data_IF_825123922183
#
_entry.id   IF_825123922183
#
_cell.length_a   1.000
_cell.length_b   1.000
_cell.length_c   1.000
_cell.angle_alpha   90.00
_cell.angle_beta   90.00
_cell.angle_gamma   90.00
#
_symmetry.space_group_name_H-M   'P 1'
#
loop_
_entity.id
_entity.type
_entity.pdbx_description
1 polymer ?
#
# COMPACT_ATOMS: atom_id res chain seq x y z
N UNK A 1 -15.75 21.54 -5.80
CA UNK A 1 -15.94 21.28 -6.75
C UNK A 1 -15.58 22.53 -8.07
N UNK A 2 -14.71 22.57 -8.59
CA UNK A 2 -14.02 23.47 -9.82
C UNK A 2 -14.51 24.38 -10.36
N UNK A 3 -15.45 24.00 -11.18
CA UNK A 3 -16.27 24.67 -11.74
C UNK A 3 -17.78 24.10 -12.15
N UNK A 4 -18.68 25.05 -13.17
CA UNK A 4 -19.61 24.68 -13.63
C UNK A 4 -19.77 24.57 -15.25
N UNK A 5 -19.94 23.57 -16.65
CA UNK A 5 -20.37 23.24 -17.49
C UNK A 5 -21.60 23.25 -17.95
N UNK A 6 -21.85 23.45 -19.70
CA UNK A 6 -22.91 22.95 -19.74
C UNK A 6 -22.97 21.63 -20.18
N UNK A 7 -24.66 21.06 -19.66
CA UNK A 7 -24.79 19.86 -19.64
C UNK A 7 -24.62 19.40 -21.81
N UNK A 8 -24.11 17.76 -21.16
CA UNK A 8 -23.42 17.21 -22.56
C UNK A 8 -24.51 15.76 -22.56
N UNK A 9 -25.02 15.34 -23.00
CA UNK A 9 -25.88 14.00 -23.03
C UNK A 9 -24.91 12.91 -23.03
N UNK A 10 -25.08 12.20 -22.14
CA UNK A 10 -23.99 11.32 -21.00
C UNK A 10 -23.37 11.99 -19.94
N UNK A 11 -23.50 12.83 -19.82
CA UNK A 11 -23.05 13.44 -18.42
C UNK A 11 -23.67 12.90 -17.09
N UNK A 12 -23.56 12.64 -15.93
CA UNK A 12 -24.13 12.01 -14.66
C UNK A 12 -25.09 12.92 -14.35
N UNK A 13 -26.22 12.05 -14.13
CA UNK A 13 -27.59 12.64 -13.32
C UNK A 13 -27.31 13.80 -11.95
N UNK A 14 -26.35 13.18 -11.26
CA UNK A 14 -26.03 13.36 -9.85
C UNK A 14 -25.20 14.28 -10.04
N UNK A 15 -23.69 14.71 -10.93
CA UNK A 15 -23.31 15.92 -11.21
C UNK A 15 -23.88 16.97 -11.62
N UNK A 16 -25.65 17.15 -11.87
CA UNK A 16 -26.20 18.45 -11.98
C UNK A 16 -26.53 19.52 -11.26
N UNK A 17 -26.22 20.75 -11.53
CA UNK A 17 -25.93 21.59 -10.29
C UNK A 17 -27.68 22.52 -10.32
N UNK A 18 -29.02 22.07 -9.87
CA UNK A 18 -29.40 22.25 -9.86
C UNK A 18 -30.22 23.38 -9.89
N UNK A 19 -29.48 24.41 -8.83
CA UNK A 19 -30.03 25.79 -8.33
C UNK A 19 -29.33 26.53 -9.35
N UNK A 20 -27.81 26.36 -10.13
CA UNK A 20 -27.65 27.36 -11.19
C UNK A 20 -28.35 26.84 -12.70
N UNK A 21 -28.93 25.33 -12.73
CA UNK A 21 -29.83 25.16 -13.99
C UNK A 21 -31.43 25.65 -13.57
N UNK A 22 -31.48 25.90 -12.40
CA UNK A 22 -32.70 26.47 -12.63
C UNK A 22 -32.37 28.21 -12.61
N UNK A 23 -31.69 28.54 -12.36
CA UNK A 23 -31.46 30.29 -12.38
C UNK A 23 -31.38 30.61 -13.87
N UNK A 24 -30.38 29.81 -15.08
CA UNK A 24 -30.15 29.95 -15.96
C UNK A 24 -31.16 29.31 -16.83
N UNK A 25 -31.64 28.23 -16.78
CA UNK A 25 -33.10 27.88 -17.85
C UNK A 25 -32.34 26.81 -18.41
N UNK A 26 -30.54 26.28 -18.20
CA UNK A 26 -30.16 25.50 -19.38
C UNK A 26 -29.53 24.21 -18.18
N UNK A 27 -29.68 22.95 -18.14
CA UNK A 27 -28.74 21.80 -17.55
C UNK A 27 -27.20 22.36 -17.53
N UNK A 28 -26.55 22.16 -16.61
CA UNK A 28 -25.38 23.10 -16.02
C UNK A 28 -24.96 21.59 -14.78
N UNK A 29 -23.70 20.67 -15.44
CA UNK A 29 -23.00 20.22 -14.34
C UNK A 29 -22.17 20.59 -13.50
N UNK A 30 -21.61 20.26 -12.61
CA UNK A 30 -20.44 20.36 -11.20
C UNK A 30 -19.11 19.59 -11.93
N UNK A 31 -18.10 20.50 -12.63
CA UNK A 31 -16.97 19.85 -12.46
C UNK A 31 -16.31 19.46 -11.41
N UNK A 32 -15.85 18.16 -11.32
CA UNK A 32 -15.27 17.95 -9.81
C UNK A 32 -13.66 17.76 -10.03
N UNK A 33 -12.81 18.55 -9.01
CA UNK A 33 -11.34 18.89 -8.93
C UNK A 33 -11.13 17.01 -9.25
N UNK A 34 -10.55 17.14 -10.03
CA UNK A 34 -9.64 15.59 -10.26
C UNK A 34 -8.77 15.42 -8.69
N UNK A 35 -8.89 14.20 -8.08
CA UNK A 35 -7.62 14.25 -7.27
C UNK A 35 -6.22 14.64 -7.58
N UNK A 36 -5.99 15.75 -6.61
CA UNK A 36 -3.96 15.74 -7.39
C UNK A 36 -3.55 14.78 -6.68
N UNK A 37 -2.55 14.29 -8.16
CA UNK A 37 -2.20 12.50 -8.44
C UNK A 37 -1.02 12.61 -6.83
N UNK A 38 -1.30 12.25 -6.07
CA UNK A 38 -0.70 12.18 -4.53
C UNK A 38 0.11 11.04 -4.89
N UNK A 39 1.53 11.12 -4.73
CA UNK A 39 2.28 10.22 -4.35
C UNK A 39 2.43 9.27 -3.15
N UNK A 40 2.30 7.94 -3.36
CA UNK A 40 2.71 6.97 -2.10
C UNK A 40 3.96 5.86 -2.00
N UNK A 41 4.71 6.47 -1.17
CA UNK A 41 5.78 5.95 -1.04
C UNK A 41 5.31 4.81 -0.03
N UNK A 42 5.68 3.02 -0.15
CA UNK A 42 5.69 1.73 0.37
C UNK A 42 6.83 1.16 0.63
N UNK A 43 7.42 1.56 1.82
CA UNK A 43 8.83 0.75 2.41
C UNK A 43 8.60 -0.52 3.36
N UNK A 44 8.50 -1.99 2.36
CA UNK A 44 8.32 -3.34 2.56
C UNK A 44 9.82 -3.90 3.84
N UNK A 45 9.80 -3.43 5.17
CA UNK A 45 10.56 -3.77 5.64
C UNK A 45 10.70 -5.43 6.31
N UNK A 46 11.04 -6.54 5.92
CA UNK A 46 11.24 -7.70 6.26
C UNK A 46 11.99 -8.17 7.14
N UNK A 47 12.89 -7.23 7.55
CA UNK A 47 14.54 -7.61 8.52
C UNK A 47 13.55 -6.98 9.88
N UNK A 48 12.30 -6.41 9.97
CA UNK A 48 11.94 -6.07 11.30
C UNK A 48 12.04 -7.02 12.14
N UNK A 49 12.92 -6.88 13.63
CA UNK A 49 12.48 -8.28 14.30
C UNK A 49 11.12 -8.39 14.54
N UNK A 50 11.01 -10.55 14.26
CA UNK A 50 9.66 -10.89 14.74
C UNK A 50 10.06 -10.56 16.79
N UNK A 51 9.15 -9.57 17.54
CA UNK A 51 9.16 -9.07 19.17
C UNK A 51 8.85 -10.20 19.73
N UNK A 52 8.77 -11.54 19.44
CA UNK A 52 8.60 -12.90 19.54
C UNK A 52 9.73 -13.51 19.52
N UNK A 53 11.24 -13.56 20.42
CA UNK A 53 11.31 -14.88 20.30
C UNK A 53 12.52 -13.95 21.61
N UNK A 54 13.02 -14.52 22.62
CA UNK A 54 13.96 -14.42 23.64
C UNK A 54 15.14 -15.06 22.65
N UNK A 55 16.16 -13.67 22.87
CA UNK A 55 17.49 -14.31 22.66
C UNK A 55 18.26 -15.16 22.92
N UNK A 56 18.60 -16.29 21.93
CA UNK A 56 19.30 -18.14 21.77
C UNK A 56 20.66 -17.28 21.66
N UNK A 57 20.90 -17.21 22.79
CA UNK A 57 22.59 -17.38 23.27
C UNK A 57 22.76 -17.95 24.11
N UNK A 58 21.82 -19.11 24.28
CA UNK A 58 21.79 -20.33 25.39
C UNK A 58 21.43 -21.60 24.54
N UNK A 59 22.74 -22.56 24.45
CA UNK A 59 22.60 -23.84 24.31
C UNK A 59 21.27 -24.79 23.30
N UNK A 60 22.16 -25.87 22.25
CA UNK A 60 21.17 -26.42 21.67
C UNK A 60 20.75 -27.14 22.31
N UNK A 61 19.19 -27.43 21.59
CA UNK A 61 17.92 -28.13 21.13
C UNK A 61 17.37 -27.88 19.92
N UNK A 62 17.20 -29.07 19.19
CA UNK A 62 16.37 -28.91 17.99
C UNK A 62 15.02 -29.06 18.39
N UNK A 63 14.24 -27.65 18.13
CA UNK A 63 13.04 -27.26 18.12
C UNK A 63 12.02 -27.77 16.69
N UNK A 64 11.31 -28.65 17.09
CA UNK A 64 10.96 -29.10 15.79
C UNK A 64 9.22 -28.73 16.46
N UNK A 65 8.68 -28.64 15.12
CA UNK A 65 6.90 -27.61 14.96
C UNK A 65 7.09 -25.76 14.97
N UNK A 66 7.93 -25.23 14.83
CA UNK A 66 7.48 -23.68 14.70
C UNK A 66 7.41 -22.97 12.91
N UNK A 67 7.84 -23.38 12.20
CA UNK A 67 7.79 -22.48 10.73
C UNK A 67 7.18 -22.50 9.77
N UNK A 68 5.82 -22.42 10.37
CA UNK A 68 4.36 -22.20 9.66
C UNK A 68 3.96 -20.54 9.59
N UNK A 69 4.24 -20.22 11.12
CA UNK A 69 4.26 -18.73 11.93
C UNK A 69 4.71 -17.51 11.22
N UNK A 70 6.23 -17.81 10.46
CA UNK A 70 6.55 -16.88 10.56
C UNK A 70 6.74 -16.71 8.87
N UNK A 71 6.29 -17.32 7.73
CA UNK A 71 6.04 -17.77 6.94
C UNK A 71 4.82 -16.70 6.56
N UNK A 72 3.75 -17.03 7.56
CA UNK A 72 2.51 -16.68 7.20
C UNK A 72 3.05 -14.99 7.44
N UNK A 73 3.29 -14.49 8.41
CA UNK A 73 3.22 -13.27 8.93
C UNK A 73 3.87 -12.21 7.76
N UNK A 74 5.15 -13.06 7.34
CA UNK A 74 5.82 -12.25 5.73
C UNK A 74 4.57 -12.43 4.80
N UNK A 75 3.71 -13.22 4.70
CA UNK A 75 3.10 -13.13 3.38
C UNK A 75 2.15 -12.06 3.63
N UNK A 76 1.48 -12.09 4.67
CA UNK A 76 0.63 -11.37 5.58
C UNK A 76 1.04 -9.61 5.01
N UNK A 77 2.50 -9.53 4.97
CA UNK A 77 3.17 -8.13 5.30
C UNK A 77 2.91 -7.92 3.72
N UNK A 78 3.25 -9.01 2.87
CA UNK A 78 3.46 -8.95 1.15
C UNK A 78 1.86 -8.07 0.64
N UNK A 79 0.57 -9.19 1.59
CA UNK A 79 -0.51 -9.16 1.16
C UNK A 79 -1.00 -7.53 1.38
N UNK A 80 -0.83 -6.91 2.73
CA UNK A 80 -1.07 -5.95 2.91
C UNK A 80 -0.47 -4.84 2.56
N UNK A 81 0.84 -4.66 2.20
CA UNK A 81 2.10 -4.35 0.74
C UNK A 81 1.14 -4.07 -0.61
N UNK A 82 1.04 -5.23 -0.70
CA UNK A 82 -0.32 -5.50 -2.20
C UNK A 82 -1.43 -4.61 -1.94
N UNK A 83 -2.50 -4.57 -0.86
CA UNK A 83 -3.49 -3.75 -1.16
C UNK A 83 -3.54 -2.28 -1.00
N UNK A 84 -2.41 -1.72 0.11
CA UNK A 84 -1.74 -0.76 -0.16
C UNK A 84 -1.70 0.02 -1.17
N UNK A 85 -1.15 -0.76 -2.29
CA UNK A 85 -0.20 -0.45 -3.58
C UNK A 85 -1.51 -0.32 -4.67
N UNK A 86 -2.03 -1.55 -4.62
CA UNK A 86 -3.54 -1.84 -5.55
C UNK A 86 -4.54 -0.66 -5.74
N UNK A 87 -4.89 -0.21 -3.95
CA UNK A 87 -6.08 0.53 -3.80
C UNK A 87 -5.18 2.07 -3.88
N UNK A 88 -4.13 2.65 -3.83
CA UNK A 88 -3.33 3.39 -4.21
C UNK A 88 -3.51 4.25 -6.19
N UNK A 89 -2.97 3.08 -6.47
CA UNK A 89 -3.12 2.98 -7.49
C UNK A 89 -4.77 2.91 -8.34
N UNK A 90 -5.40 1.94 -8.14
CA UNK A 90 -6.79 2.19 -8.29
C UNK A 90 -7.56 3.68 -8.10
N UNK A 91 -6.71 4.49 -7.21
CA UNK A 91 -6.99 6.36 -6.93
C UNK A 91 -6.18 7.16 -7.80
N UNK A 92 -5.45 6.53 -9.04
CA UNK A 92 -5.05 7.13 -9.88
C UNK A 92 -3.30 8.19 -9.28
N UNK A 93 -3.27 7.45 -7.88
CA UNK A 93 -1.64 7.56 -7.52
C UNK A 93 -0.66 7.00 -7.67
N UNK A 94 0.58 7.97 -7.84
CA UNK A 94 1.71 7.16 -7.80
C UNK A 94 2.31 6.44 -6.69
N UNK A 95 2.98 5.10 -6.93
CA UNK A 95 3.37 4.23 -6.17
C UNK A 95 4.81 4.03 -6.08
N UNK A 96 5.51 4.78 -5.07
CA UNK A 96 6.92 4.12 -4.88
C UNK A 96 6.78 2.48 -3.80
N UNK A 97 7.43 1.80 -4.50
CA UNK A 97 7.62 0.41 -3.65
C UNK A 97 9.20 0.68 -3.43
N UNK A 98 9.06 0.27 -1.75
CA UNK A 98 10.92 0.39 -1.80
C UNK A 98 11.15 -0.99 -0.85
N UNK A 99 11.65 -1.62 -0.92
CA UNK A 99 12.27 -3.13 -0.96
C UNK A 99 13.74 -3.63 -0.43
N UNK A 100 14.03 -4.97 0.43
CA UNK A 100 15.30 -5.08 -0.09
C UNK A 100 15.51 -6.20 -1.44
N UNK A 101 16.08 -6.68 -1.94
CA UNK A 101 16.57 -7.86 -2.88
C UNK A 101 17.81 -8.17 -2.52
N UNK A 102 18.14 -9.61 -2.78
CA UNK A 102 19.18 -10.62 -3.24
C UNK A 102 20.23 -9.42 -3.87
N UNK A 103 20.07 -8.29 -4.65
CA UNK A 103 21.31 -7.68 -5.05
C UNK A 103 21.28 -6.35 -4.79
N UNK A 104 20.27 -5.94 -3.43
CA UNK A 104 21.01 -4.79 -2.83
C UNK A 104 19.03 -4.18 -2.12
N UNK A 105 18.99 -2.83 -2.11
CA UNK A 105 17.89 -1.97 -2.07
C UNK A 105 17.79 -1.49 -3.03
N UNK A 106 16.35 -1.51 -2.83
CA UNK A 106 15.83 -1.12 -4.60
C UNK A 106 14.28 -0.17 -4.56
N UNK A 107 14.46 1.10 -4.70
CA UNK A 107 13.20 1.59 -4.75
C UNK A 107 12.80 2.24 -6.44
N UNK A 108 11.31 2.21 -6.59
CA UNK A 108 11.19 2.60 -8.12
C UNK A 108 9.79 2.28 -8.00
N UNK A 109 9.22 3.31 -8.72
CA UNK A 109 7.80 3.31 -9.23
C UNK A 109 7.35 1.59 -9.73
N UNK A 110 6.39 1.94 -9.38
CA UNK A 110 5.24 0.62 -9.48
C UNK A 110 4.22 1.05 -10.70
N UNK A 111 3.77 0.80 -11.85
CA UNK A 111 2.98 1.18 -12.95
C UNK A 111 1.77 0.20 -13.15
N UNK A 112 1.69 -0.53 -12.62
CA UNK A 112 0.80 -1.95 -12.45
C UNK A 112 1.22 -2.95 -11.55
N UNK A 113 -0.52 -3.82 -11.35
CA UNK A 113 -0.13 -5.38 -10.36
C UNK A 113 0.62 -6.45 -10.74
N UNK A 114 1.11 -6.77 -12.16
CA UNK A 114 2.38 -7.59 -12.52
C UNK A 114 3.48 -7.11 -12.10
N UNK A 115 3.89 -6.17 -12.24
CA UNK A 115 5.34 -5.39 -11.35
C UNK A 115 5.47 -5.28 -10.33
N UNK A 116 4.55 -4.82 -9.85
CA UNK A 116 4.35 -4.90 -8.09
C UNK A 116 4.85 -5.85 -7.42
N UNK A 117 3.81 -7.57 -8.07
CA UNK A 117 3.41 -8.57 -7.65
C UNK A 117 5.10 -9.25 -7.51
N UNK A 118 5.58 -8.98 -8.59
CA UNK A 118 7.05 -9.66 -9.40
C UNK A 118 7.98 -8.82 -8.46
N UNK A 119 7.83 -7.60 -8.05
CA UNK A 119 8.64 -6.84 -7.08
C UNK A 119 8.96 -7.62 -5.77
N UNK A 120 7.46 -7.68 -5.07
CA UNK A 120 7.20 -7.87 -3.65
C UNK A 120 8.00 -9.20 -3.77
N UNK A 121 7.59 -10.22 -4.73
CA UNK A 121 8.36 -11.69 -5.12
C UNK A 121 9.32 -12.24 -4.57
N UNK A 122 10.32 -10.74 -4.96
CA UNK A 122 11.77 -10.33 -5.05
C UNK A 122 12.44 -9.87 -3.61
N UNK A 123 11.80 -9.42 -2.64
CA UNK A 123 12.01 -8.80 -1.27
C UNK A 123 12.41 -9.86 -0.70
N UNK A 124 13.26 -9.56 0.08
CA UNK A 124 14.23 -10.13 1.26
C UNK A 124 14.24 -9.52 2.62
N UNK A 125 14.65 -10.00 3.79
CA UNK A 125 14.75 -9.59 4.62
C UNK A 125 15.84 -8.68 5.25
N UNK A 126 16.96 -7.86 4.36
CA UNK A 126 17.52 -7.11 4.35
C UNK A 126 16.87 -5.31 4.71
N UNK A 127 17.77 -4.56 5.05
CA UNK A 127 17.57 -3.41 4.61
C UNK A 127 16.97 -2.61 3.30
N UNK A 128 16.00 -2.43 3.62
CA UNK A 128 15.10 -1.73 2.41
C UNK A 128 15.69 -0.41 2.07
N UNK A 129 15.13 -0.05 1.15
CA UNK A 129 15.44 1.30 0.08
C UNK A 129 14.55 2.65 0.92
N UNK A 130 15.54 3.90 1.46
CA UNK A 130 14.68 4.97 1.82
C UNK A 130 14.07 5.33 0.88
N UNK A 131 12.75 5.77 1.15
CA UNK A 131 11.39 6.15 0.17
C UNK A 131 12.31 7.81 -0.37
N UNK A 132 11.51 8.29 -0.93
CA UNK A 132 11.85 9.51 -1.61
C UNK A 132 11.42 10.62 -1.11
N UNK A 133 11.97 11.30 -0.64
CA UNK A 133 11.70 12.66 0.67
C UNK A 133 10.76 13.67 0.04
N UNK A 134 10.04 13.69 1.08
CA UNK A 134 8.59 14.64 1.37
C UNK A 134 7.63 13.57 0.81
N UNK A 135 7.55 12.56 0.54
CA UNK A 135 6.58 11.39 0.07
C UNK A 135 6.11 11.25 1.51
N UNK A 136 4.63 11.51 1.35
CA UNK A 136 3.42 10.09 2.52
C UNK A 136 4.08 8.89 2.04
N UNK A 137 4.61 8.12 3.08
CA UNK A 137 5.36 6.91 3.60
C UNK A 137 4.62 5.96 4.57
N UNK A 138 4.50 5.01 3.97
CA UNK A 138 3.75 3.69 4.98
C UNK A 138 4.88 2.63 5.05
N UNK A 139 4.95 2.11 6.39
CA UNK A 139 6.58 1.09 6.44
C UNK A 139 5.30 -0.20 6.55
N UNK A 140 5.37 -0.95 6.04
CA UNK A 140 4.86 -1.94 6.08
C UNK A 140 5.88 -3.56 6.63
N UNK A 141 5.98 -3.83 7.73
CA UNK A 141 6.41 -5.34 8.69
C UNK A 141 5.63 -6.43 8.38
N UNK A 142 6.14 -7.21 8.52
CA UNK A 142 5.78 -8.37 9.32
C UNK A 142 5.00 -8.38 11.08
N UNK A 143 3.81 -8.83 11.42
CA UNK A 143 3.30 -8.62 12.61
C UNK A 143 4.19 -9.42 13.50
N UNK A 144 4.47 -9.54 14.57
CA UNK A 144 5.08 -10.27 15.57
C UNK A 144 4.38 -11.58 15.61
N UNK A 145 4.79 -12.46 15.40
CA UNK A 145 4.37 -14.21 15.66
C UNK A 145 3.60 -14.32 17.08
N UNK A 146 2.52 -13.87 16.96
CA UNK A 146 1.20 -14.40 18.30
C UNK A 146 1.28 -15.33 18.81
N UNK A 147 1.69 -15.27 19.81
CA UNK A 147 2.37 -16.79 20.61
C UNK A 147 1.28 -16.59 20.95
N UNK A 148 0.20 -17.75 20.94
CA UNK A 148 -1.51 -17.80 21.07
C UNK A 148 -1.58 -18.29 22.41
N UNK A 149 -1.46 -17.19 23.46
CA UNK A 149 -1.53 -17.85 25.39
C UNK A 149 -2.73 -16.56 25.27
N UNK A 150 -3.61 -16.69 25.16
CA UNK A 150 -5.06 -16.64 25.89
C UNK A 150 -5.44 -17.42 26.20
N UNK A 151 -5.21 -17.84 27.79
CA UNK A 151 -5.36 -18.59 28.75
C UNK A 151 -6.65 -18.52 29.32
N UNK A 152 -7.51 -18.79 29.46
CA UNK A 152 -9.03 -18.81 30.83
C UNK A 152 -9.73 -17.90 31.16
#
# INVERSE_FOLDING_TARGET
>A
MRSVRPYISGDPQHLVHWPTTARLGSLVVKELEPPVATGLAIVLNLSAPNLSAPNLAAANEPVVDGYEDDISSVEDAACRAAGLAENALAHGAKVMLCTAQADGAVCGEVFGLLQLRRRLALATAATPAAPPEGWPTVVVTPAPATTAEQAS
#
